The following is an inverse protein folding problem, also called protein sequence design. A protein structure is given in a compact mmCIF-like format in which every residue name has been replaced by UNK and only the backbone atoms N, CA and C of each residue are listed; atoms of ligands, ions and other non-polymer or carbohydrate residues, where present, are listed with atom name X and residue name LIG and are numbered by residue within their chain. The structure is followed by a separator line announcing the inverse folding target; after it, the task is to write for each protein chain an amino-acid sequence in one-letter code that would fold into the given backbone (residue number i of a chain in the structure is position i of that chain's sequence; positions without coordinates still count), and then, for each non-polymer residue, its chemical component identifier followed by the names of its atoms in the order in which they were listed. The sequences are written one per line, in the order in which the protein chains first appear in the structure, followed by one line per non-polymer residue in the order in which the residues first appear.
data_IF_178502836931
#
_entry.id   IF_178502836931
#
_cell.length_a   1.000
_cell.length_b   1.000
_cell.length_c   1.000
_cell.angle_alpha   90.00
_cell.angle_beta   90.00
_cell.angle_gamma   90.00
#
_symmetry.space_group_name_H-M   'P 1'
#
loop_
_entity.id
_entity.type
_entity.pdbx_description
1 polymer ?
#
# COMPACT_ATOMS: atom_id res chain seq x y z
N UNK A 1 7.18 -6.41 -5.44
CA UNK A 1 8.87 -7.02 -4.88
C UNK A 1 9.91 -6.34 -4.56
N UNK A 2 10.13 -5.16 -4.86
CA UNK A 2 11.48 -4.22 -3.94
C UNK A 2 10.89 -3.94 -2.76
N UNK A 3 10.07 -3.83 -2.41
CA UNK A 3 9.25 -3.31 -1.05
C UNK A 3 9.63 -4.79 -0.33
N UNK A 4 9.01 -5.96 -0.80
CA UNK A 4 8.99 -6.85 -0.02
C UNK A 4 11.12 -7.49 0.35
N UNK A 5 11.56 -7.43 -0.45
CA UNK A 5 12.73 -7.10 -0.62
C UNK A 5 13.64 -5.80 0.48
N UNK A 6 12.63 -4.83 0.67
CA UNK A 6 13.42 -3.98 1.47
C UNK A 6 13.12 -3.71 3.23
N UNK A 7 11.98 -4.17 2.99
CA UNK A 7 11.09 -4.07 4.46
C UNK A 7 11.10 -5.56 5.43
N UNK A 8 11.17 -6.41 4.35
CA UNK A 8 10.76 -7.87 4.88
C UNK A 8 12.08 -9.05 5.52
N UNK A 9 11.78 -9.28 6.76
CA UNK A 9 12.93 -9.91 7.23
C UNK A 9 13.39 -10.97 6.19
N UNK A 10 12.63 -12.06 5.17
CA UNK A 10 12.25 -12.89 5.14
C UNK A 10 12.00 -12.38 3.45
N UNK A 11 12.34 -12.54 2.33
CA UNK A 11 12.21 -12.33 0.84
C UNK A 11 13.02 -13.17 -0.18
N UNK A 12 12.20 -13.59 -1.26
CA UNK A 12 12.63 -14.73 -2.58
C UNK A 12 13.59 -13.82 -3.37
N UNK A 13 14.54 -14.55 -4.06
CA UNK A 13 15.40 -14.36 -5.09
C UNK A 13 14.13 -13.89 -6.43
N UNK A 14 15.00 -13.36 -7.17
CA UNK A 14 14.69 -12.95 -8.58
C UNK A 14 13.95 -13.77 -9.75
N UNK A 15 14.87 -14.79 -9.67
CA UNK A 15 14.08 -16.26 -9.99
C UNK A 15 12.96 -16.59 -9.90
N UNK A 16 12.49 -16.23 -8.45
CA UNK A 16 11.01 -16.81 -7.92
C UNK A 16 10.17 -15.81 -8.29
N UNK A 17 10.70 -14.53 -8.20
CA UNK A 17 9.66 -13.62 -8.51
C UNK A 17 9.09 -13.33 -10.44
N UNK A 18 10.52 -13.78 -10.75
CA UNK A 18 10.45 -14.08 -12.36
C UNK A 18 9.29 -15.46 -12.13
N UNK A 19 9.57 -16.56 -11.84
CA UNK A 19 8.72 -17.67 -12.41
C UNK A 19 7.08 -17.17 -12.29
N UNK A 20 7.27 -16.52 -10.52
CA UNK A 20 5.80 -16.14 -10.49
C UNK A 20 4.79 -14.97 -11.75
N UNK A 21 5.85 -13.93 -11.99
CA UNK A 21 5.53 -12.97 -12.74
C UNK A 21 5.37 -13.66 -14.32
N UNK A 22 5.79 -14.55 -14.86
CA UNK A 22 5.47 -14.87 -15.98
C UNK A 22 6.91 -14.62 -16.78
N UNK A 23 7.79 -13.92 -16.35
CA UNK A 23 9.21 -13.43 -17.36
C UNK A 23 10.48 -14.05 -17.15
N UNK A 24 11.07 -13.63 -17.72
CA UNK A 24 12.45 -14.45 -17.34
C UNK A 24 13.46 -14.06 -16.39
N UNK A 25 14.09 -14.50 -15.61
CA UNK A 25 15.00 -14.12 -14.54
C UNK A 25 16.10 -12.70 -15.08
N UNK A 26 16.40 -12.72 -16.10
CA UNK A 26 16.94 -11.78 -16.74
C UNK A 26 16.30 -10.53 -16.65
N UNK A 27 15.14 -10.52 -17.55
CA UNK A 27 14.50 -9.46 -17.52
C UNK A 27 13.77 -8.84 -16.34
N UNK A 28 13.77 -9.75 -15.34
CA UNK A 28 13.38 -9.29 -13.96
C UNK A 28 14.53 -8.58 -12.74
N UNK A 29 15.88 -9.09 -13.15
CA UNK A 29 17.41 -8.72 -12.82
C UNK A 29 17.14 -6.93 -13.38
N UNK A 30 16.80 -7.02 -14.70
CA UNK A 30 16.83 -5.61 -15.19
C UNK A 30 15.96 -4.61 -15.14
N UNK A 31 14.64 -5.07 -14.87
CA UNK A 31 13.81 -4.54 -14.64
C UNK A 31 13.60 -3.85 -12.56
N UNK A 32 14.36 -4.43 -12.24
CA UNK A 32 14.62 -4.45 -10.65
C UNK A 32 15.75 -3.61 -10.26
N UNK A 33 16.94 -3.60 -11.37
CA UNK A 33 18.01 -2.35 -11.59
C UNK A 33 17.30 -1.02 -11.29
N UNK A 34 16.66 -1.04 -12.86
CA UNK A 34 15.92 0.06 -13.79
C UNK A 34 14.95 0.48 -12.43
N UNK A 35 14.23 -0.12 -12.12
CA UNK A 35 13.40 0.50 -11.13
C UNK A 35 14.47 1.27 -9.86
N UNK A 36 15.52 0.38 -9.48
CA UNK A 36 16.19 0.97 -8.29
C UNK A 36 16.70 2.39 -8.70
N UNK A 37 17.30 2.86 -10.01
CA UNK A 37 17.74 3.66 -10.29
C UNK A 37 17.04 5.12 -10.62
N UNK A 38 15.40 4.61 -11.61
CA UNK A 38 14.65 5.67 -11.26
C UNK A 38 14.35 6.17 -9.66
N UNK A 39 13.83 5.43 -8.78
CA UNK A 39 13.97 6.25 -7.44
C UNK A 39 14.97 6.21 -6.56
N UNK A 40 16.02 6.60 -7.51
CA UNK A 40 17.30 7.11 -6.84
C UNK A 40 17.58 6.47 -5.08
N UNK A 41 17.50 4.92 -5.58
CA UNK A 41 17.61 4.45 -4.11
C UNK A 41 17.03 4.59 -3.37
N UNK A 42 15.46 5.57 -3.21
CA UNK A 42 15.05 6.15 -1.96
C UNK A 42 13.96 5.22 -1.61
N UNK A 43 13.98 4.20 -0.84
CA UNK A 43 12.86 3.45 -0.81
C UNK A 43 12.27 3.38 0.39
N UNK A 44 12.78 4.20 1.35
CA UNK A 44 12.03 4.14 2.90
C UNK A 44 10.93 5.16 2.51
N UNK A 45 9.82 4.67 3.53
CA UNK A 45 8.63 5.68 3.09
C UNK A 45 8.11 5.57 4.87
N UNK A 46 7.95 6.83 5.24
CA UNK A 46 8.31 7.66 6.50
C UNK A 46 6.71 6.83 6.60
N UNK A 47 6.04 6.88 8.28
CA UNK A 47 4.82 7.13 8.27
C UNK A 47 3.88 8.31 7.85
N UNK A 48 4.38 9.35 7.70
CA UNK A 48 3.58 10.87 7.01
C UNK A 48 3.26 10.29 6.15
N UNK A 49 4.30 10.04 5.03
CA UNK A 49 4.26 9.43 3.56
C UNK A 49 3.35 8.58 3.25
N UNK A 50 3.76 7.76 4.11
CA UNK A 50 2.52 6.21 3.98
C UNK A 50 1.02 7.00 4.14
N UNK A 51 0.71 7.91 5.30
CA UNK A 51 -0.53 8.29 5.62
C UNK A 51 -0.97 9.26 4.62
N UNK A 52 -0.05 10.06 4.19
CA UNK A 52 -0.99 11.50 3.40
C UNK A 52 -1.19 10.44 2.08
N UNK A 53 -0.79 9.82 1.24
CA UNK A 53 -0.92 8.43 -0.12
C UNK A 53 -2.41 7.32 0.51
N UNK A 54 -2.20 7.21 1.82
CA UNK A 54 -3.34 6.15 1.87
C UNK A 54 -4.54 6.80 2.05
N UNK A 55 -4.90 8.19 3.01
CA UNK A 55 -5.57 8.79 3.01
C UNK A 55 -6.46 9.50 1.01
N UNK A 56 -4.78 9.75 0.38
CA UNK A 56 -5.65 10.41 -1.21
C UNK A 56 -6.19 9.12 -1.37
N UNK A 57 -5.65 8.32 -1.58
CA UNK A 57 -6.44 6.66 -2.27
C UNK A 57 -7.67 6.10 -1.64
N UNK A 58 -7.92 5.57 -0.30
CA UNK A 58 -9.05 5.88 0.25
C UNK A 58 -9.77 7.13 -0.11
N UNK A 59 -10.17 8.27 -0.11
CA UNK A 59 -10.64 9.38 -0.83
C UNK A 59 -11.22 8.99 -2.18
N UNK A 60 -10.10 8.59 -3.30
CA UNK A 60 -10.83 8.59 -4.68
C UNK A 60 -11.33 7.55 -4.70
N UNK A 61 -10.96 6.22 -4.03
CA UNK A 61 -11.91 4.78 -4.39
C UNK A 61 -12.84 5.32 -3.82
N UNK A 62 -13.59 5.93 -2.96
CA UNK A 62 -15.05 6.22 -1.83
C UNK A 62 -15.68 6.98 -3.08
N UNK A 63 -14.99 7.74 -3.84
CA UNK A 63 -15.51 8.54 -4.46
C UNK A 63 -15.81 8.12 -6.08
N UNK A 64 -15.68 7.13 -6.71
CA UNK A 64 -15.58 6.26 -7.24
C UNK A 64 -16.73 4.64 -7.34
N UNK A 65 -17.11 4.49 -6.06
CA UNK A 65 -18.57 3.52 -5.42
C UNK A 65 -19.72 3.98 -6.27
N UNK A 66 -19.71 4.61 -7.24
CA UNK A 66 -21.17 5.28 -7.65
C UNK A 66 -21.24 4.40 -8.86
N UNK A 67 -23.02 3.58 -8.74
CA UNK A 67 -22.75 2.53 -9.68
C UNK A 67 -23.69 3.39 -10.93
N UNK A 68 -22.87 3.18 -12.31
CA UNK A 68 -24.07 3.92 -13.38
C UNK A 68 -25.80 3.64 -13.07
N UNK A 69 -26.14 3.85 -12.60
CA UNK A 69 -28.11 3.57 -12.33
C UNK A 69 -28.59 5.10 -12.37
N UNK A 70 -28.32 5.03 -14.25
CA UNK A 70 -29.30 5.93 -14.61
C UNK A 70 -30.71 6.50 -13.66
N UNK A 71 -30.37 7.95 -13.59
CA UNK A 71 -31.32 9.51 -13.55
C UNK A 71 -32.64 8.85 -13.11
N UNK A 72 -33.10 8.98 -11.74
CA UNK A 72 -34.41 10.28 -11.37
C UNK A 72 -34.82 10.58 -10.07
N UNK A 73 -34.89 11.54 -9.94
CA UNK A 73 -35.55 12.34 -9.32
C UNK A 73 -34.91 12.50 -7.86
N UNK A 74 -35.70 14.26 -7.16
CA UNK A 74 -35.26 14.90 -6.43
C UNK A 74 -34.40 15.43 -5.51
N UNK A 75 -33.42 16.11 -5.35
CA UNK A 75 -33.32 17.20 -4.41
C UNK A 75 -33.73 16.98 -2.64
N UNK A 76 -32.63 16.81 -1.76
CA UNK A 76 -32.91 17.04 -0.89
C UNK A 76 -31.24 16.95 -0.08
N UNK A 77 -31.05 18.25 -0.01
CA UNK A 77 -29.92 18.44 0.91
C UNK A 77 -30.13 17.37 2.25
N UNK A 78 -28.72 17.62 2.52
CA UNK A 78 -28.17 17.11 3.83
C UNK A 78 -27.97 15.55 4.28
N UNK A 79 -26.67 15.02 4.07
CA UNK A 79 -26.34 13.98 4.91
C UNK A 79 -24.79 13.93 4.91
N UNK A 80 -24.59 14.52 5.98
CA UNK A 80 -23.80 13.86 7.36
C UNK A 80 -23.89 12.24 7.21
N UNK A 81 -22.92 11.89 6.61
CA UNK A 81 -23.07 10.56 6.70
C UNK A 81 -21.30 10.03 7.37
N UNK A 82 -21.40 10.25 9.26
CA UNK A 82 -20.55 9.10 9.69
C UNK A 82 -19.96 7.89 8.90
N UNK A 83 -19.25 8.09 8.42
CA UNK A 83 -18.94 6.77 8.03
C UNK A 83 -17.80 6.17 8.89
N UNK A 84 -18.65 5.63 10.11
CA UNK A 84 -18.30 4.78 11.08
C UNK A 84 -17.29 3.43 10.27
N UNK A 85 -16.45 3.59 9.41
CA UNK A 85 -15.27 2.89 8.69
C UNK A 85 -14.63 2.19 10.15
N UNK A 86 -14.89 1.10 10.96
CA UNK A 86 -14.59 0.21 12.08
C UNK A 86 -12.97 -0.08 10.91
N UNK A 87 -11.92 0.58 11.11
CA UNK A 87 -10.68 -0.35 10.84
C UNK A 87 -10.28 -0.17 12.65
N UNK A 88 -10.10 -0.95 13.20
CA UNK A 88 -9.59 -0.57 14.56
C UNK A 88 -8.16 0.18 14.67
N UNK A 89 -7.91 0.71 15.08
CA UNK A 89 -6.34 1.29 15.37
C UNK A 89 -6.41 0.23 16.48
N UNK A 90 -5.32 -0.63 16.37
CA UNK A 90 -4.35 -1.49 17.34
C UNK A 90 -3.05 -0.46 17.28
N UNK A 91 -3.47 0.49 18.05
CA UNK A 91 -2.29 1.38 18.67
C UNK A 91 -1.53 0.49 19.04
N UNK A 92 -0.03 0.94 18.83
CA UNK A 92 1.22 0.46 19.29
C UNK A 92 1.28 0.41 20.98
N UNK A 93 1.86 -0.54 21.20
CA UNK A 93 2.59 -0.47 22.83
C UNK A 93 3.94 -1.07 22.72
N UNK A 94 5.11 -0.42 22.59
CA UNK A 94 6.31 -0.46 22.53
C UNK A 94 6.57 -0.49 24.15
N UNK A 95 7.35 -1.19 24.58
CA UNK A 95 8.50 -1.65 26.01
C UNK A 95 8.02 -2.31 27.11
N UNK A 96 8.92 -3.97 27.03
CA UNK A 96 9.24 -3.45 28.00
C UNK A 96 10.63 -4.94 27.63
N UNK A 97 11.98 -4.36 28.60
CA UNK A 97 13.14 -5.29 28.41
C UNK A 97 12.39 -7.06 29.42
N UNK A 98 13.44 -7.72 29.01
CA UNK A 98 13.78 -8.80 30.19
C UNK A 98 14.84 -9.80 29.22
N UNK A 99 16.36 -9.40 29.84
CA UNK A 99 17.35 -10.56 29.56
C UNK A 99 16.71 -11.76 30.70
N UNK A 100 17.40 -13.07 30.25
CA UNK A 100 18.35 -13.99 31.01
C UNK A 100 18.56 -15.26 30.11
N UNK A 101 19.78 -15.46 30.06
CA UNK A 101 20.57 -16.85 30.30
C UNK A 101 19.76 -18.19 28.79
#
# INVERSE_FOLDING_TARGET
MVAAKFMDDMSYNNAYYAKVGGISTTEMNFLEVDFLFGLGFQLNVTPNTFNTYYSYLKRETMLQQCPPSIVESSLSLGRSLNLHLCFNEEDSTHQNQQLAV
#
